data_IF_676379096589
#
_entry.id   IF_676379096589
#
_cell.length_a   1.000
_cell.length_b   1.000
_cell.length_c   1.000
_cell.angle_alpha   90.00
_cell.angle_beta   90.00
_cell.angle_gamma   90.00
#
_symmetry.space_group_name_H-M   'P 1'
#
loop_
_entity.id
_entity.type
_entity.pdbx_description
1 polymer ?
#
# COMPACT_ATOMS: atom_id res chain seq x y z
N UNK A 1 -13.84 -19.51 -1.82
CA UNK A 1 -12.94 -19.03 -0.74
C UNK A 1 -13.76 -19.27 0.82
N UNK A 2 -15.22 -18.94 0.55
CA UNK A 2 -16.18 -18.70 1.81
C UNK A 2 -16.01 -19.88 2.64
N UNK A 3 -16.14 -21.23 1.91
CA UNK A 3 -16.30 -22.34 2.80
C UNK A 3 -14.97 -22.96 3.20
N UNK A 4 -13.88 -23.05 2.95
CA UNK A 4 -12.54 -22.55 3.34
C UNK A 4 -12.13 -21.79 4.61
N UNK A 5 -12.98 -21.00 4.90
CA UNK A 5 -12.80 -19.69 5.91
C UNK A 5 -13.65 -20.55 7.01
N UNK A 6 -15.29 -21.14 6.50
CA UNK A 6 -16.12 -21.26 7.57
C UNK A 6 -15.51 -22.93 8.17
N UNK A 7 -14.55 -23.88 7.76
CA UNK A 7 -13.81 -24.83 7.96
C UNK A 7 -12.45 -24.48 8.58
N UNK A 8 -12.08 -22.97 8.69
CA UNK A 8 -10.96 -23.25 9.21
C UNK A 8 -9.64 -23.91 8.84
N UNK A 9 -9.61 -24.13 7.04
CA UNK A 9 -8.41 -24.60 6.56
C UNK A 9 -7.58 -23.61 5.90
N UNK A 10 -6.41 -23.84 6.20
CA UNK A 10 -5.55 -23.01 6.09
C UNK A 10 -5.56 -22.29 4.25
N UNK A 11 -5.47 -21.04 3.66
CA UNK A 11 -5.47 -21.01 2.26
C UNK A 11 -4.70 -19.59 2.42
N UNK A 12 -4.48 -19.10 0.93
CA UNK A 12 -3.98 -18.18 0.45
C UNK A 12 -5.60 -18.07 -0.87
N UNK A 13 -6.11 -16.66 -0.91
CA UNK A 13 -6.98 -16.42 -1.73
C UNK A 13 -6.58 -14.69 -2.59
N UNK A 14 -6.37 -14.65 -3.92
CA UNK A 14 -6.14 -13.73 -4.53
C UNK A 14 -7.54 -13.68 -5.48
N UNK A 15 -7.31 -12.33 -5.94
CA UNK A 15 -8.29 -12.16 -7.21
C UNK A 15 -7.29 -11.13 -7.57
N UNK A 16 -7.39 -10.79 -8.85
CA UNK A 16 -6.42 -10.08 -9.83
C UNK A 16 -7.22 -9.63 -11.40
N UNK A 17 -7.16 -8.48 -11.71
CA UNK A 17 -7.60 -7.80 -12.51
C UNK A 17 -6.54 -8.28 -14.01
N UNK A 18 -7.31 -8.75 -14.71
CA UNK A 18 -6.59 -9.23 -16.35
C UNK A 18 -7.08 -10.12 -16.64
N UNK A 19 -6.82 -10.57 -18.26
CA UNK A 19 -7.29 -12.22 -19.03
C UNK A 19 -6.15 -13.27 -18.84
N UNK A 20 -6.72 -14.19 -19.65
CA UNK A 20 -6.21 -15.12 -19.42
C UNK A 20 -5.33 -15.10 -20.33
N UNK A 21 -4.00 -14.59 -20.42
CA UNK A 21 -2.54 -14.18 -21.19
C UNK A 21 -1.27 -14.31 -20.28
N UNK A 22 -0.35 -14.19 -20.93
CA UNK A 22 0.78 -14.46 -20.86
C UNK A 22 1.52 -13.49 -19.58
N UNK A 23 0.90 -11.91 -19.66
CA UNK A 23 1.54 -10.74 -19.07
C UNK A 23 0.48 -11.44 -17.37
N UNK A 24 -0.67 -12.03 -17.60
CA UNK A 24 -1.31 -12.07 -16.36
C UNK A 24 -0.39 -13.60 -15.55
N UNK A 25 -0.50 -14.75 -16.32
CA UNK A 25 0.42 -15.86 -15.81
C UNK A 25 2.02 -14.96 -15.05
N UNK A 26 2.81 -14.20 -15.66
CA UNK A 26 3.77 -14.34 -15.47
C UNK A 26 4.22 -13.29 -14.27
N UNK A 27 3.02 -12.37 -14.10
CA UNK A 27 3.04 -11.72 -12.29
C UNK A 27 2.24 -13.13 -11.51
N UNK A 28 1.46 -13.88 -12.23
CA UNK A 28 0.90 -14.71 -10.73
C UNK A 28 2.20 -15.98 -10.27
N UNK A 29 2.83 -16.87 -11.81
CA UNK A 29 3.75 -17.87 -11.29
C UNK A 29 5.08 -17.51 -10.07
N UNK A 30 5.26 -16.61 -10.39
CA UNK A 30 6.41 -16.68 -9.25
C UNK A 30 5.93 -16.40 -7.65
N UNK A 31 4.95 -15.87 -7.78
CA UNK A 31 3.94 -15.66 -6.26
C UNK A 31 3.15 -17.31 -5.97
N UNK A 32 2.95 -18.05 -6.73
CA UNK A 32 2.26 -19.18 -6.44
C UNK A 32 3.84 -20.03 -5.84
N UNK A 33 4.55 -19.96 -6.84
CA UNK A 33 6.09 -20.92 -6.60
C UNK A 33 6.51 -20.47 -5.29
N UNK A 34 6.39 -19.61 -4.68
CA UNK A 34 7.24 -18.83 -3.75
C UNK A 34 6.15 -19.12 -2.27
N UNK A 35 5.11 -18.79 -2.52
CA UNK A 35 3.69 -19.73 -1.78
C UNK A 35 4.32 -21.37 -1.31
N UNK A 36 3.98 -22.09 -2.58
CA UNK A 36 4.84 -23.10 -2.68
C UNK A 36 6.45 -23.74 -1.92
N UNK A 37 6.71 -23.09 -2.57
CA UNK A 37 8.63 -23.18 -1.71
C UNK A 37 8.84 -22.48 0.19
N UNK A 38 7.66 -22.14 0.37
CA UNK A 38 7.94 -21.51 1.55
C UNK A 38 6.81 -22.47 2.29
N UNK A 39 5.88 -23.24 1.89
CA UNK A 39 4.84 -24.19 2.52
C UNK A 39 5.91 -25.72 2.94
N UNK A 40 6.98 -25.75 1.46
CA UNK A 40 7.58 -26.87 1.77
C UNK A 40 8.49 -27.12 2.89
N UNK A 41 9.35 -25.67 2.41
CA UNK A 41 10.85 -25.53 3.11
C UNK A 41 10.64 -24.68 4.57
N UNK A 42 9.77 -24.42 4.56
CA UNK A 42 9.46 -23.53 5.96
C UNK A 42 9.98 -22.45 5.45
N UNK A 43 9.11 -20.94 6.19
CA UNK A 43 9.80 -20.11 6.47
C UNK A 43 10.92 -19.32 7.00
N UNK A 44 12.21 -19.13 5.77
CA UNK A 44 13.16 -18.51 5.90
C UNK A 44 13.13 -17.43 6.64
N UNK A 45 12.30 -17.30 7.90
CA UNK A 45 12.80 -15.97 8.34
C UNK A 45 13.77 -15.34 8.30
N UNK A 46 14.79 -14.47 7.56
CA UNK A 46 15.77 -13.69 7.49
C UNK A 46 15.63 -12.76 8.17
N UNK A 47 15.67 -12.75 9.72
CA UNK A 47 16.35 -11.76 10.45
C UNK A 47 17.64 -11.41 9.81
N UNK A 48 18.05 -10.16 8.58
CA UNK A 48 18.30 -9.68 8.44
C UNK A 48 18.22 -8.45 9.21
N UNK A 49 19.54 -8.53 10.06
CA UNK A 49 19.08 -6.95 10.87
C UNK A 49 19.81 -6.21 10.09
N UNK A 50 19.03 -5.67 8.99
CA UNK A 50 19.89 -4.43 8.24
C UNK A 50 19.91 -3.03 8.85
N UNK A 51 21.82 -3.52 9.04
CA UNK A 51 21.88 -1.84 9.39
C UNK A 51 21.48 -0.81 8.59
N UNK A 52 20.69 0.29 8.46
CA UNK A 52 20.58 0.93 7.99
C UNK A 52 21.24 1.66 7.34
N UNK A 53 21.88 1.74 5.65
CA UNK A 53 22.58 2.49 5.09
C UNK A 53 22.63 4.16 6.09
N UNK A 54 23.68 4.84 6.06
CA UNK A 54 24.07 5.74 6.36
C UNK A 54 22.92 7.25 6.40
N UNK A 55 22.42 6.91 7.50
CA UNK A 55 21.32 8.56 7.77
C UNK A 55 20.36 8.63 6.16
N UNK A 56 19.32 7.63 5.90
CA UNK A 56 18.34 8.35 4.44
C UNK A 56 17.38 9.66 5.49
N UNK A 57 17.81 10.43 4.21
CA UNK A 57 17.73 12.20 4.80
C UNK A 57 15.81 12.01 4.73
N UNK A 58 15.52 12.83 6.31
CA UNK A 58 14.10 13.15 6.52
C UNK A 58 13.71 14.13 6.61
N UNK A 59 12.90 14.83 6.51
CA UNK A 59 12.14 15.89 7.24
C UNK A 59 10.72 15.83 8.13
N UNK A 60 10.47 15.66 9.42
CA UNK A 60 9.72 16.09 10.45
C UNK A 60 8.53 17.05 10.17
N UNK A 61 7.54 16.27 10.51
CA UNK A 61 6.14 17.26 10.53
C UNK A 61 5.63 17.39 11.70
N UNK A 62 4.52 18.25 12.04
CA UNK A 62 3.71 17.98 12.93
C UNK A 62 2.75 16.71 13.06
N UNK A 63 2.60 16.35 11.76
CA UNK A 63 1.77 14.58 11.37
C UNK A 63 2.16 13.62 10.69
N UNK A 64 3.35 13.98 10.26
CA UNK A 64 4.18 12.81 9.41
C UNK A 64 5.65 12.91 9.70
N UNK A 65 6.83 11.97 9.07
CA UNK A 65 8.13 11.91 9.35
C UNK A 65 8.61 11.52 7.55
N UNK A 66 8.58 12.23 7.00
CA UNK A 66 8.66 12.17 5.57
C UNK A 66 10.32 11.59 5.09
N UNK A 67 10.62 10.47 4.38
CA UNK A 67 12.02 9.86 3.93
C UNK A 67 11.74 10.36 2.87
N UNK A 68 13.17 10.88 1.82
CA UNK A 68 13.06 10.97 0.39
C UNK A 68 14.79 10.72 0.05
N UNK A 69 14.55 10.76 -1.64
CA UNK A 69 16.54 9.74 -1.52
C UNK A 69 17.31 10.88 -1.63
N UNK A 70 18.68 10.17 -1.49
CA UNK A 70 19.46 11.22 -1.23
C UNK A 70 19.57 12.51 -2.46
N UNK A 71 19.24 11.59 -3.89
CA UNK A 71 19.53 12.53 -5.00
C UNK A 71 18.45 13.24 -5.30
N UNK A 72 17.35 13.17 -4.51
CA UNK A 72 16.18 14.46 -4.59
C UNK A 72 17.20 16.09 -4.59
N UNK A 73 17.49 15.65 -3.17
CA UNK A 73 17.96 17.56 -3.21
C UNK A 73 18.75 17.94 -4.43
N UNK A 74 18.48 18.94 -4.34
CA UNK A 74 18.86 19.56 -5.67
C UNK A 74 18.52 19.27 -6.90
N UNK A 75 17.94 17.52 -7.35
CA UNK A 75 17.44 17.35 -8.76
C UNK A 75 16.18 18.08 -9.12
N UNK A 76 16.29 18.39 -10.55
CA UNK A 76 14.87 18.11 -11.16
C UNK A 76 14.34 17.55 -11.57
N UNK A 77 14.64 16.41 -11.04
CA UNK A 77 13.59 15.06 -11.64
C UNK A 77 12.65 15.16 -10.32
N UNK A 78 11.38 14.87 -10.53
CA UNK A 78 10.20 14.31 -9.70
C UNK A 78 9.75 13.01 -9.22
N UNK A 79 9.55 12.82 -7.87
CA UNK A 79 9.42 11.02 -7.54
C UNK A 79 8.54 11.48 -6.71
N UNK A 80 7.62 10.20 -7.59
CA UNK A 80 6.45 9.89 -6.72
C UNK A 80 6.75 10.26 -4.92
N UNK A 81 5.35 10.51 -4.19
CA UNK A 81 4.88 10.39 -2.79
C UNK A 81 4.32 9.16 -2.83
N UNK A 82 4.90 8.17 -1.59
CA UNK A 82 3.94 7.32 -1.39
C UNK A 82 3.29 7.69 0.60
N UNK A 83 1.95 7.92 0.60
CA UNK A 83 1.33 8.03 2.10
C UNK A 83 1.47 7.17 2.27
N UNK A 84 1.43 7.19 3.84
CA UNK A 84 1.09 5.69 4.40
C UNK A 84 1.01 5.99 6.00
N UNK A 85 -0.56 6.05 6.29
CA UNK A 85 -1.18 6.31 7.17
C UNK A 85 -1.36 5.48 8.28
N UNK A 86 -1.59 5.55 9.54
CA UNK A 86 -1.74 4.46 10.31
C UNK A 86 -0.97 4.27 12.34
N UNK A 87 -1.28 3.54 12.44
CA UNK A 87 -0.12 3.81 13.99
C UNK A 87 1.21 2.84 13.60
N UNK A 88 2.00 3.46 13.14
CA UNK A 88 3.98 3.22 12.78
C UNK A 88 4.42 4.00 13.66
N UNK A 89 5.18 2.82 14.73
CA UNK A 89 6.65 4.11 15.26
C UNK A 89 7.47 4.07 14.71
N UNK A 90 8.49 4.74 15.19
CA UNK A 90 9.79 4.96 14.69
C UNK A 90 10.66 3.63 13.95
N UNK A 91 10.63 2.64 14.87
CA UNK A 91 11.66 1.68 14.62
C UNK A 91 10.82 0.62 13.05
N UNK A 92 9.19 0.69 12.85
CA UNK A 92 8.69 0.06 12.13
C UNK A 92 9.54 1.09 10.79
N UNK A 93 9.36 2.06 11.25
CA UNK A 93 9.62 3.52 9.70
C UNK A 93 10.79 2.70 9.18
N UNK A 94 11.73 2.77 10.28
CA UNK A 94 13.30 2.49 9.57
C UNK A 94 13.29 1.05 8.64
N UNK A 95 12.82 0.15 9.17
CA UNK A 95 12.57 -1.05 9.09
C UNK A 95 12.08 -1.15 7.53
N UNK A 96 10.89 -0.28 7.33
CA UNK A 96 10.02 -0.28 5.95
C UNK A 96 10.99 0.60 4.92
N UNK A 97 12.11 1.39 5.47
CA UNK A 97 12.68 2.75 4.59
C UNK A 97 13.85 1.85 4.03
N UNK A 98 14.26 1.04 4.82
CA UNK A 98 15.52 -0.01 4.82
C UNK A 98 15.02 -1.00 3.47
N UNK A 99 13.89 -1.29 3.80
CA UNK A 99 13.58 -2.73 2.82
C UNK A 99 12.95 -2.19 1.31
N UNK A 100 12.56 -0.33 1.86
CA UNK A 100 12.59 -0.24 0.16
C UNK A 100 13.81 0.17 -0.58
N UNK A 101 14.51 0.86 0.04
CA UNK A 101 15.76 1.23 -0.19
C UNK A 101 16.66 0.09 -1.19
N UNK A 102 16.50 -1.29 0.01
CA UNK A 102 16.82 -2.69 -0.87
C UNK A 102 16.06 -2.59 -2.39
N UNK A 103 14.96 -3.06 -2.17
CA UNK A 103 14.02 -2.70 -3.33
C UNK A 103 14.84 -1.92 -4.48
N UNK A 104 14.87 -0.68 -4.65
CA UNK A 104 15.44 0.36 -5.14
C UNK A 104 17.01 0.01 -5.84
N UNK A 105 17.59 -0.47 -4.96
CA UNK A 105 18.97 -1.15 -5.45
C UNK A 105 19.01 -2.43 -6.17
N UNK A 106 18.06 -3.30 -5.90
CA UNK A 106 17.95 -4.67 -6.53
C UNK A 106 16.86 -4.18 -7.64
N UNK A 107 16.71 -3.01 -7.99
CA UNK A 107 16.17 -2.32 -9.60
C UNK A 107 14.54 -2.70 -9.45
N UNK A 108 13.84 -3.17 -7.98
CA UNK A 108 12.68 -3.88 -8.02
C UNK A 108 11.68 -2.62 -8.53
N UNK A 109 12.18 -1.89 -7.67
CA UNK A 109 11.28 -0.12 -7.83
C UNK A 109 11.82 1.24 -7.93
N UNK A 110 11.30 2.39 -8.65
CA UNK A 110 11.39 3.20 -8.80
C UNK A 110 11.73 3.86 -7.03
N UNK A 111 12.87 5.10 -7.32
CA UNK A 111 13.34 6.03 -6.20
C UNK A 111 11.69 6.63 -5.85
N UNK A 112 11.48 7.06 -4.40
CA UNK A 112 10.03 7.39 -4.42
C UNK A 112 10.50 8.39 -3.13
N UNK A 113 9.40 9.25 -2.74
CA UNK A 113 9.20 9.61 -1.30
C UNK A 113 8.45 9.05 0.12
N UNK A 114 8.43 8.04 0.55
CA UNK A 114 8.03 8.01 1.70
C UNK A 114 7.56 8.62 2.56
N UNK A 115 6.06 9.22 2.74
CA UNK A 115 5.51 9.81 3.93
C UNK A 115 4.57 8.75 5.05
N UNK A 116 5.41 8.98 6.02
CA UNK A 116 4.61 7.62 7.33
C UNK A 116 3.60 9.19 7.73
N UNK A 117 2.45 8.93 7.70
CA UNK A 117 1.32 9.83 8.54
C UNK A 117 0.73 9.46 9.72
N UNK A 118 0.85 10.31 10.98
CA UNK A 118 0.13 9.36 12.34
C UNK A 118 -1.67 9.03 11.87
N UNK A 119 -1.90 8.16 12.64
CA UNK A 119 -3.38 7.90 12.21
C UNK A 119 -3.87 9.43 12.86
N UNK A 120 -5.52 9.00 12.36
CA UNK A 120 -6.25 9.72 13.40
C UNK A 120 -6.00 11.04 12.95
N UNK A 121 -5.32 11.72 11.59
CA UNK A 121 -4.83 12.78 11.51
C UNK A 121 -5.63 13.24 9.74
N UNK A 122 -6.36 14.34 10.03
CA UNK A 122 -7.05 14.72 8.53
C UNK A 122 -5.35 14.56 7.34
N UNK A 123 -5.71 14.13 6.23
CA UNK A 123 -4.80 13.69 5.12
C UNK A 123 -4.49 14.19 4.32
N UNK A 124 -5.61 15.19 4.31
CA UNK A 124 -5.37 15.89 3.23
C UNK A 124 -4.97 17.69 3.43
N UNK A 125 -5.22 18.41 4.81
CA UNK A 125 -4.15 18.90 5.38
C UNK A 125 -2.78 18.40 5.68
N UNK A 126 -2.35 17.63 6.20
CA UNK A 126 -1.29 16.47 6.02
C UNK A 126 -0.24 16.84 5.12
N UNK A 127 -0.98 16.47 4.22
CA UNK A 127 -0.48 16.29 2.42
C UNK A 127 -0.05 17.89 1.80
N UNK A 128 -0.81 18.93 2.02
CA UNK A 128 -0.79 19.91 2.17
C UNK A 128 0.87 20.40 2.41
N UNK A 129 0.75 20.64 4.12
CA UNK A 129 2.06 20.65 4.81
C UNK A 129 3.33 19.76 4.37
N UNK A 130 3.22 18.94 4.29
CA UNK A 130 4.19 17.90 2.92
C UNK A 130 4.31 18.13 1.86
N UNK A 131 3.95 18.54 1.11
CA UNK A 131 4.15 19.14 0.17
C UNK A 131 4.71 21.23 -0.11
N UNK A 132 4.31 21.61 1.06
CA UNK A 132 5.00 22.37 1.41
C UNK A 132 6.56 22.82 1.45
N UNK A 133 6.59 21.67 1.96
CA UNK A 133 8.06 21.39 3.34
C UNK A 133 9.04 20.81 1.75
N UNK A 134 8.26 19.94 0.86
CA UNK A 134 9.10 19.41 -0.20
C UNK A 134 9.32 20.25 -1.32
N UNK A 135 8.94 21.27 -1.30
CA UNK A 135 9.23 22.32 -1.94
C UNK A 135 10.89 22.19 -2.99
N UNK A 136 11.74 21.80 -2.31
CA UNK A 136 13.12 21.78 -2.30
C UNK A 136 13.47 20.46 -3.15
N UNK A 137 12.94 19.21 -2.74
CA UNK A 137 12.64 18.21 -3.29
C UNK A 137 11.99 17.53 -4.83
N UNK A 138 10.90 18.21 -5.35
CA UNK A 138 9.91 18.09 -6.08
C UNK A 138 9.03 16.53 -5.95
N UNK A 139 8.64 16.55 -4.81
CA UNK A 139 7.60 15.20 -5.06
C UNK A 139 6.68 15.75 -6.33
N UNK A 140 6.50 14.80 -6.77
CA UNK A 140 5.00 15.12 -8.19
C UNK A 140 3.97 15.39 -7.42
N UNK A 141 3.07 16.09 -7.31
CA UNK A 141 1.76 15.95 -6.94
C UNK A 141 1.21 14.98 -8.47
N UNK A 142 1.79 14.79 -9.04
CA UNK A 142 0.76 13.56 -10.12
C UNK A 142 0.59 12.48 -10.27
N UNK A 143 1.50 11.99 -9.45
CA UNK A 143 2.38 10.25 -8.79
C UNK A 143 1.79 10.39 -7.51
N UNK A 144 0.92 10.43 -6.50
CA UNK A 144 0.44 9.88 -5.44
C UNK A 144 0.14 9.01 -5.10
N UNK A 145 0.53 7.95 -4.06
CA UNK A 145 0.08 6.69 -3.84
C UNK A 145 -0.46 6.86 -2.69
N UNK A 146 -1.46 5.92 -1.84
CA UNK A 146 -2.04 5.47 -0.15
C UNK A 146 -2.36 4.30 0.12
N UNK A 147 -1.53 4.12 1.06
CA UNK A 147 -1.59 2.75 1.88
C UNK A 147 -2.38 3.28 2.89
N UNK A 148 -3.32 2.87 3.43
CA UNK A 148 -4.08 3.31 5.04
C UNK A 148 -4.30 1.79 5.93
N UNK A 149 -3.88 1.99 6.92
CA UNK A 149 -4.05 0.72 7.75
C UNK A 149 -5.54 1.18 8.60
N UNK A 150 -5.91 0.01 9.03
CA UNK A 150 -7.30 0.31 9.98
C UNK A 150 -8.13 0.50 9.74
N UNK A 151 -8.93 1.38 10.73
CA UNK A 151 -9.53 2.60 10.50
C UNK A 151 -9.28 4.20 10.11
N UNK A 152 -7.94 4.22 9.60
CA UNK A 152 -7.42 5.37 9.13
C UNK A 152 -8.08 5.13 7.76
N UNK A 153 -8.91 4.13 6.80
CA UNK A 153 -10.11 4.11 5.84
C UNK A 153 -10.72 5.56 5.75
N UNK A 154 -11.35 6.28 6.64
CA UNK A 154 -11.97 7.14 6.77
C UNK A 154 -11.29 8.43 5.95
N UNK A 155 -10.12 9.02 7.08
CA UNK A 155 -9.46 10.06 5.85
C UNK A 155 -9.05 9.74 4.83
N UNK A 156 -8.45 8.52 4.64
CA UNK A 156 -8.53 8.34 3.28
C UNK A 156 -9.29 8.45 2.15
N UNK A 157 -10.37 7.81 2.29
CA UNK A 157 -11.27 8.29 1.45
C UNK A 157 -11.81 9.78 1.36
N UNK A 158 -11.68 10.98 2.68
CA UNK A 158 -12.18 11.70 2.78
C UNK A 158 -10.88 12.34 1.59
N UNK A 159 -9.46 12.18 1.79
CA UNK A 159 -8.13 12.71 1.06
C UNK A 159 -8.64 12.73 -0.54
N UNK A 160 -9.12 10.91 -0.79
CA UNK A 160 -9.87 11.33 -2.63
C UNK A 160 -10.23 11.26 -2.74
N UNK A 161 -11.44 12.05 -1.93
CA UNK A 161 -12.61 12.72 -2.38
C UNK A 161 -12.00 14.42 -3.02
N UNK A 162 -10.79 14.78 -1.88
CA UNK A 162 -11.06 16.43 -1.97
C UNK A 162 -8.91 16.75 -2.92
N UNK A 163 -8.64 15.41 -3.12
CA UNK A 163 -7.40 16.19 -3.92
C UNK A 163 -7.31 15.33 -5.08
N UNK A 164 -8.23 14.23 -5.47
CA UNK A 164 -8.46 13.89 -6.78
C UNK A 164 -7.37 13.35 -7.83
N UNK A 165 -5.93 13.24 -6.83
CA UNK A 165 -4.54 12.75 -7.32
C UNK A 165 -3.83 11.38 -6.95
N UNK A 166 -4.62 10.74 -6.55
CA UNK A 166 -4.04 9.44 -6.21
C UNK A 166 -4.09 8.27 -7.56
N UNK A 167 -2.96 7.72 -7.33
CA UNK A 167 -3.18 6.59 -8.83
C UNK A 167 -3.12 5.32 -8.32
N UNK A 168 -2.84 5.08 -6.89
CA UNK A 168 -3.14 3.43 -6.37
C UNK A 168 -3.86 3.77 -5.04
N UNK A 169 -4.21 2.69 -4.45
CA UNK A 169 -4.81 2.61 -2.80
C UNK A 169 -4.52 1.41 -2.53
N UNK A 170 -3.84 1.03 -1.38
CA UNK A 170 -3.90 0.07 -0.60
C UNK A 170 -4.64 0.03 0.97
N UNK A 171 -5.68 -0.53 0.61
CA UNK A 171 -6.62 -1.15 1.96
C UNK A 171 -5.93 -2.05 3.01
N UNK A 172 -5.83 -2.08 4.07
CA UNK A 172 -4.94 -2.86 4.79
C UNK A 172 -5.99 -3.37 6.02
N UNK A 173 -6.44 -4.22 6.16
CA UNK A 173 -6.92 -4.36 7.43
C UNK A 173 -8.31 -3.49 7.19
N UNK A 174 -9.32 -2.35 6.82
CA UNK A 174 -9.82 -1.63 6.40
C UNK A 174 -10.83 -2.30 7.36
N UNK A 175 -11.00 -1.00 8.22
CA UNK A 175 -12.42 -0.80 9.52
C UNK A 175 -13.30 0.16 8.99
N UNK A 176 -14.69 -0.48 9.12
CA UNK A 176 -15.26 0.66 8.71
C UNK A 176 -17.11 0.39 8.60
N UNK A 177 -17.81 0.91 8.39
CA UNK A 177 -19.15 0.54 7.84
C UNK A 177 -19.71 0.29 6.50
N UNK A 178 -20.73 0.33 6.08
CA UNK A 178 -21.26 0.53 4.75
C UNK A 178 -21.13 1.69 4.24
N UNK A 179 -21.50 2.62 4.38
CA UNK A 179 -21.33 4.07 4.28
C UNK A 179 -20.01 4.38 3.58
N UNK A 180 -18.95 4.01 4.77
CA UNK A 180 -17.77 4.22 4.01
C UNK A 180 -17.44 3.32 2.73
N UNK A 181 -18.01 2.24 2.82
CA UNK A 181 -17.39 1.39 2.13
C UNK A 181 -18.23 1.62 0.61
N UNK A 182 -19.43 2.48 0.38
CA UNK A 182 -19.99 2.96 -0.80
C UNK A 182 -19.09 4.34 -1.05
N UNK A 183 -18.97 5.32 0.30
CA UNK A 183 -18.23 6.34 0.04
C UNK A 183 -17.00 6.07 -0.82
N UNK A 184 -16.02 5.15 -0.12
CA UNK A 184 -14.71 5.03 -0.99
C UNK A 184 -15.10 4.54 -2.54
N UNK A 185 -16.17 3.81 -3.01
CA UNK A 185 -16.72 3.99 -4.32
C UNK A 185 -16.97 4.60 -4.97
N UNK A 186 -18.13 5.57 -4.41
CA UNK A 186 -18.14 7.13 -5.12
C UNK A 186 -16.94 7.79 -5.32
N UNK A 187 -15.79 7.51 -4.09
CA UNK A 187 -14.93 8.63 -4.17
C UNK A 187 -13.52 8.36 -5.34
N UNK A 188 -13.18 6.75 -5.45
CA UNK A 188 -12.65 5.98 -6.24
C UNK A 188 -13.64 6.69 -7.86
N UNK A 189 -14.73 6.46 -8.17
CA UNK A 189 -15.49 6.39 -9.34
C UNK A 189 -15.26 8.28 -9.77
N UNK A 190 -15.32 8.87 -9.23
CA UNK A 190 -15.71 10.48 -9.32
C UNK A 190 -14.28 10.58 -10.50
N UNK A 191 -13.18 10.20 -10.23
CA UNK A 191 -11.85 10.48 -10.64
C UNK A 191 -12.22 9.56 -12.08
N UNK A 192 -11.30 10.62 -13.55
CA UNK A 192 -11.01 11.00 -14.55
C UNK A 192 -10.11 9.90 -14.92
N UNK A 193 -9.41 8.97 -13.92
CA UNK A 193 -8.47 8.35 -13.73
C UNK A 193 -8.63 7.62 -12.56
N UNK A 194 -9.57 6.55 -12.27
CA UNK A 194 -9.51 5.60 -10.99
C UNK A 194 -8.45 5.47 -10.85
N UNK A 195 -8.21 5.34 -9.32
CA UNK A 195 -6.85 4.56 -8.61
C UNK A 195 -7.09 3.47 -8.39
N UNK A 196 -6.41 2.61 -8.93
CA UNK A 196 -6.74 1.42 -8.84
C UNK A 196 -6.52 0.88 -6.74
N UNK A 197 -7.59 0.05 -6.83
CA UNK A 197 -7.78 -0.67 -5.35
C UNK A 197 -6.79 -1.66 -4.73
N UNK A 198 -6.13 -1.75 -4.30
CA UNK A 198 -5.78 -3.12 -3.10
C UNK A 198 -6.36 -3.51 -2.08
N UNK A 199 -6.81 -4.31 -1.60
CA UNK A 199 -7.42 -4.68 -0.65
C UNK A 199 -6.73 -6.08 -0.04
N UNK A 200 -6.50 -5.99 0.93
CA UNK A 200 -5.42 -6.60 2.43
C UNK A 200 -6.56 -7.27 3.47
N UNK A 201 -6.32 -8.08 3.57
CA UNK A 201 -6.85 -8.90 4.61
C UNK A 201 -5.63 -10.01 5.02
N UNK A 202 -5.72 -9.37 6.68
CA UNK A 202 -4.48 -10.34 6.75
C UNK A 202 -5.03 -11.19 8.41
N UNK A 203 -4.46 -12.69 8.84
CA UNK A 203 -5.14 -13.57 8.91
C UNK A 203 -6.59 -13.42 10.15
N UNK A 204 -6.06 -12.37 11.08
CA UNK A 204 -6.20 -12.12 12.53
C UNK A 204 -7.62 -11.01 12.75
N UNK A 205 -7.56 -10.53 11.28
CA UNK A 205 -8.29 -9.45 10.88
C UNK A 205 -9.87 -9.84 11.31
N UNK A 206 -10.67 -8.89 12.52
CA UNK A 206 -12.02 -9.42 12.73
C UNK A 206 -12.60 -8.24 11.49
N UNK A 207 -12.29 -8.17 10.46
CA UNK A 207 -13.30 -7.16 9.71
C UNK A 207 -13.34 -7.64 7.82
N UNK A 208 -12.76 -9.02 8.70
CA UNK A 208 -13.31 -9.50 6.59
C UNK A 208 -14.24 -8.92 6.69
N UNK A 209 -15.46 -9.01 6.83
CA UNK A 209 -16.87 -8.30 6.47
C UNK A 209 -16.62 -6.93 5.22
N UNK A 210 -15.83 -6.08 6.31
CA UNK A 210 -15.98 -4.34 5.52
C UNK A 210 -14.95 -4.70 4.51
N UNK A 211 -14.01 -5.01 4.71
CA UNK A 211 -12.72 -5.74 3.59
C UNK A 211 -13.55 -6.39 1.98
N UNK A 212 -14.53 -7.26 2.85
CA UNK A 212 -15.34 -8.26 0.97
C UNK A 212 -16.15 -6.98 0.68
N UNK A 213 -17.23 -6.70 1.68
CA UNK A 213 -17.73 -5.64 0.99
C UNK A 213 -17.60 -4.41 -0.03
N UNK A 214 -16.32 -4.26 0.18
CA UNK A 214 -15.47 -3.17 -0.58
C UNK A 214 -15.34 -3.64 -1.79
N UNK A 215 -14.62 -5.09 -1.61
CA UNK A 215 -14.69 -5.78 -3.19
C UNK A 215 -15.51 -6.20 -3.98
N UNK A 216 -16.90 -6.84 -3.19
CA UNK A 216 -17.59 -6.66 -3.81
C UNK A 216 -18.34 -5.30 -4.47
N UNK A 217 -18.57 -4.34 -3.77
CA UNK A 217 -19.22 -3.08 -4.93
C UNK A 217 -17.50 -2.79 -5.90
N UNK A 218 -16.56 -2.84 -5.65
CA UNK A 218 -15.81 -2.59 -6.65
C UNK A 218 -15.95 -3.73 -7.57
N UNK A 219 -16.28 -4.36 -7.68
CA UNK A 219 -16.69 -5.73 -8.80
C UNK A 219 -17.80 -5.37 -9.08
N UNK A 220 -18.76 -4.62 -8.58
CA UNK A 220 -20.57 -4.62 -9.32
C UNK A 220 -20.47 -2.77 -9.82
N UNK A 221 -19.58 -2.51 -9.74
CA UNK A 221 -19.05 -0.86 -10.25
C UNK A 221 -17.91 -1.09 -11.50
N UNK A 222 -17.65 -2.18 -11.72
CA UNK A 222 -16.32 -2.81 -13.04
C UNK A 222 -15.11 -1.94 -12.61
N UNK A 223 -15.17 -1.61 -11.05
CA UNK A 223 -13.67 -0.95 -11.33
C UNK A 223 -12.56 -1.70 -10.73
N UNK A 224 -11.24 -1.74 -11.26
CA UNK A 224 -10.35 -2.89 -11.55
C UNK A 224 -9.67 -2.71 -10.26
N UNK A 225 -9.72 -3.60 -9.30
CA UNK A 225 -8.61 -3.96 -7.92
C UNK A 225 -8.10 -5.40 -7.99
N UNK A 226 -7.03 -5.34 -7.06
CA UNK A 226 -7.16 -6.37 -6.54
C UNK A 226 -7.39 -6.95 -4.75
N UNK A 227 -7.79 -8.35 -4.61
CA UNK A 227 -8.44 -8.39 -3.32
C UNK A 227 -7.26 -9.59 -2.69
N UNK A 228 -7.01 -9.48 -1.23
CA UNK A 228 -6.27 -10.53 -0.99
C UNK A 228 -6.20 -11.48 0.48
N UNK A 229 -6.80 -11.98 0.77
CA UNK A 229 -6.91 -12.91 2.17
C UNK A 229 -6.12 -13.65 2.11
N UNK A 230 -4.99 -13.19 3.29
CA UNK A 230 -3.72 -14.30 3.33
C UNK A 230 -3.75 -14.82 4.89
N UNK A 231 -3.47 -15.90 4.64
CA UNK A 231 -2.81 -16.84 6.04
C UNK A 231 -1.94 -17.05 6.61
N UNK A 232 -0.96 -16.32 7.73
CA UNK A 232 -0.05 -16.44 7.59
C UNK A 232 0.26 -16.16 9.30
N UNK A 233 0.31 -16.93 10.01
CA UNK A 233 0.36 -17.04 11.74
C UNK A 233 1.04 -16.68 12.21
N UNK A 234 2.15 -15.67 11.65
CA UNK A 234 2.90 -15.05 11.88
C UNK A 234 3.43 -13.49 11.16
N UNK A 235 2.18 -12.95 10.53
CA UNK A 235 2.39 -11.60 10.06
C UNK A 235 2.27 -11.03 10.78
N UNK A 236 2.91 -9.86 10.86
CA UNK A 236 2.78 -8.18 11.15
C UNK A 236 1.73 -7.67 10.25
N UNK A 237 1.57 -6.65 9.91
CA UNK A 237 0.72 -5.61 9.13
C UNK A 237 1.40 -5.45 8.04
N UNK A 238 3.04 -5.74 8.29
CA UNK A 238 3.90 -5.01 7.15
C UNK A 238 4.65 -6.26 5.93
N UNK A 239 4.08 -7.32 6.63
CA UNK A 239 4.85 -8.35 6.10
C UNK A 239 4.42 -8.57 4.67
N UNK A 240 3.72 -8.27 3.88
CA UNK A 240 3.60 -8.08 2.28
C UNK A 240 4.06 -6.20 1.82
N UNK A 241 4.79 -5.53 2.85
CA UNK A 241 5.52 -4.76 2.05
C UNK A 241 5.36 -4.53 0.87
N UNK A 242 6.47 -5.57 0.62
CA UNK A 242 7.24 -4.85 -0.99
C UNK A 242 6.28 -5.14 -1.80
N UNK A 243 5.32 -6.24 -1.66
CA UNK A 243 4.01 -6.54 -2.69
C UNK A 243 3.11 -5.52 -2.70
N UNK A 244 3.04 -4.48 -1.93
CA UNK A 244 2.19 -3.13 -2.07
C UNK A 244 3.27 -2.51 -2.41
N UNK A 245 4.33 -1.96 -2.41
CA UNK A 245 5.11 -0.82 -3.25
C UNK A 245 5.44 -1.38 -4.28
N UNK A 246 5.71 -2.36 -5.16
CA UNK A 246 5.43 -3.26 -6.58
C UNK A 246 3.71 -2.86 -7.37
N UNK A 247 3.03 -2.96 -6.28
CA UNK A 247 1.65 -2.77 -6.65
C UNK A 247 1.47 -1.33 -7.23
N UNK A 248 2.19 -0.19 -6.43
CA UNK A 248 1.63 1.32 -6.36
C UNK A 248 3.11 1.35 -7.49
N UNK A 249 4.20 0.88 -7.49
CA UNK A 249 5.38 1.64 -8.39
C UNK A 249 4.10 1.19 -9.95
N UNK A 250 4.12 -0.10 -10.20
CA UNK A 250 3.58 -0.15 -11.74
C UNK A 250 2.59 0.45 -12.34
N UNK A 251 2.07 1.51 -11.28
CA UNK A 251 0.96 2.31 -11.51
C UNK A 251 1.39 3.83 -11.41
N UNK A 252 2.49 4.13 -10.57
CA UNK A 252 2.76 5.39 -10.82
C UNK A 252 4.10 6.22 -12.14
N UNK A 253 4.01 4.82 -12.75
CA UNK A 253 5.25 5.13 -13.98
C UNK A 253 4.31 4.55 -15.41
N UNK A 254 2.88 4.76 -15.11
CA UNK A 254 2.40 3.94 -16.63
C UNK A 254 1.61 5.61 -17.10
#
# INVERSE_FOLDING_TARGET
>A
HRLLLERQIPHEWEVRSGGHDFACWNTALPKAFRFINEYFNGKQSGNSESSLPNETPFIQTANATVYYPEQAQGSTRKYPIIYVQGEINEQQQKVLVSQFHQMVDENKTWPAVLSFVKANTDLSETISDIEKQLSGIRGSQRMRALITLGDNIKEGIEAIQRENLFTGIVCVNAIGNENDAQNLIKAVNSHKRYPRCWIEILPESKEYGFSSNIHILLKESDLEHEFRSRKCKEANVFTYWEDWILYLNNRIHV
#
